data_IF_873696792147
#
_entry.id   IF_873696792147
#
_cell.length_a   1.000
_cell.length_b   1.000
_cell.length_c   1.000
_cell.angle_alpha   90.00
_cell.angle_beta   90.00
_cell.angle_gamma   90.00
#
_symmetry.space_group_name_H-M   'P 1'
#
loop_
_entity.id
_entity.type
_entity.pdbx_description
1 polymer ?
#
# COMPACT_ATOMS: atom_id res chain seq x y z
N UNK A 1 5.83 23.26 -11.24
CA UNK A 1 4.78 22.36 -10.44
C UNK A 1 4.24 21.62 -11.90
N UNK A 2 3.62 19.97 -11.72
CA UNK A 2 3.03 19.98 -12.96
C UNK A 2 1.56 19.52 -13.43
N UNK A 3 1.00 20.05 -14.05
CA UNK A 3 -0.65 20.08 -13.86
C UNK A 3 -1.23 18.98 -14.78
N UNK A 4 -2.22 18.33 -14.44
CA UNK A 4 -2.67 16.71 -14.42
C UNK A 4 -4.16 17.42 -14.99
N UNK A 5 -4.89 16.24 -15.65
CA UNK A 5 -5.96 16.72 -15.64
C UNK A 5 -6.99 14.79 -15.41
N UNK A 6 -8.20 14.76 -14.64
CA UNK A 6 -8.35 13.21 -14.61
C UNK A 6 -10.14 13.69 -14.60
N UNK A 7 -10.52 12.43 -15.12
CA UNK A 7 -12.25 12.50 -15.32
C UNK A 7 -12.28 11.31 -14.36
N UNK A 8 -13.67 12.27 -13.90
CA UNK A 8 -14.42 11.43 -12.40
C UNK A 8 -15.72 11.63 -12.94
N UNK A 9 -16.25 10.22 -12.22
CA UNK A 9 -17.41 10.51 -12.92
C UNK A 9 -18.73 11.23 -11.76
N UNK A 10 -19.31 11.93 -12.47
CA UNK A 10 -20.32 13.35 -11.78
C UNK A 10 -21.01 12.65 -10.41
N UNK A 11 -21.52 11.53 -10.54
CA UNK A 11 -22.02 10.73 -9.29
C UNK A 11 -20.99 11.00 -7.98
N UNK A 12 -19.66 10.93 -8.12
CA UNK A 12 -18.89 11.07 -7.06
C UNK A 12 -17.81 12.27 -7.41
N UNK A 13 -18.48 13.58 -7.97
CA UNK A 13 -18.40 15.24 -7.54
C UNK A 13 -18.47 15.57 -6.26
N UNK A 14 -19.79 15.22 -5.60
CA UNK A 14 -20.13 15.50 -4.62
C UNK A 14 -19.46 15.18 -3.15
N UNK A 15 -19.12 14.06 -3.28
CA UNK A 15 -18.16 13.24 -1.81
C UNK A 15 -16.34 14.21 -2.17
N UNK A 16 -16.13 14.64 -3.77
CA UNK A 16 -14.56 15.01 -3.76
C UNK A 16 -14.75 16.61 -3.14
N UNK A 17 -15.93 17.32 -3.66
CA UNK A 17 -15.75 18.91 -3.42
C UNK A 17 -15.64 19.25 -1.50
N UNK A 18 -16.05 18.39 -0.80
CA UNK A 18 -15.55 18.30 0.49
C UNK A 18 -14.01 18.09 0.87
N UNK A 19 -12.94 17.42 -0.35
CA UNK A 19 -11.89 17.63 0.01
C UNK A 19 -10.95 18.58 -1.40
N UNK A 20 -11.51 19.35 -1.90
CA UNK A 20 -11.27 20.11 -2.96
C UNK A 20 -10.11 20.85 -2.79
N UNK A 21 -9.97 21.37 -1.84
CA UNK A 21 -8.00 21.76 -1.47
C UNK A 21 -7.28 21.01 -1.01
N UNK A 22 -7.74 19.64 -1.23
CA UNK A 22 -6.50 18.28 -0.22
C UNK A 22 -6.85 17.06 -1.29
N UNK A 23 -7.50 17.23 -3.13
CA UNK A 23 -7.24 16.68 -3.72
C UNK A 23 -5.67 16.17 -4.13
N UNK A 24 -4.97 16.82 -3.94
CA UNK A 24 -3.14 16.47 -4.46
C UNK A 24 -3.21 15.29 -3.32
N UNK A 25 -3.00 15.37 -1.96
CA UNK A 25 -2.68 14.61 -0.67
C UNK A 25 -3.72 13.62 -0.81
N UNK A 26 -4.88 13.82 -1.61
CA UNK A 26 -5.98 12.51 -1.54
C UNK A 26 -5.35 11.72 -2.80
N UNK A 27 -5.00 11.90 -4.04
CA UNK A 27 -4.01 11.62 -5.25
C UNK A 27 -2.96 10.55 -4.58
N UNK A 28 -2.34 11.22 -3.65
CA UNK A 28 -1.30 10.49 -3.48
C UNK A 28 -0.87 9.54 -2.18
N UNK A 29 -2.50 9.75 -1.11
CA UNK A 29 -2.40 8.57 -0.76
C UNK A 29 -3.32 7.57 -1.20
N UNK A 30 -3.76 7.68 -2.21
CA UNK A 30 -4.65 7.03 -2.96
C UNK A 30 -3.47 5.88 -3.95
N UNK A 31 -2.37 7.11 -4.19
CA UNK A 31 -0.85 6.27 -4.86
C UNK A 31 -0.45 5.35 -4.47
N UNK A 32 -0.22 5.86 -2.32
CA UNK A 32 0.72 5.10 -1.64
C UNK A 32 -0.48 3.51 -1.50
N UNK A 33 -1.44 3.61 -1.47
CA UNK A 33 -2.21 2.73 -1.26
C UNK A 33 -2.22 1.48 -2.51
N UNK A 34 -2.15 2.10 -3.71
CA UNK A 34 -1.96 1.34 -5.08
C UNK A 34 -1.12 0.57 -4.90
N UNK A 35 0.49 1.18 -4.57
CA UNK A 35 1.53 0.30 -4.31
C UNK A 35 1.76 -0.76 -3.31
N UNK A 36 1.21 -0.43 -2.12
CA UNK A 36 0.92 -1.50 -1.06
C UNK A 36 0.37 -3.12 -1.77
N UNK A 37 -0.67 -2.29 -2.33
CA UNK A 37 -1.55 -3.52 -3.05
C UNK A 37 -0.86 -4.42 -4.10
N UNK A 38 -0.78 -3.87 -4.88
CA UNK A 38 0.68 -4.21 -6.10
C UNK A 38 1.89 -5.06 -5.25
N UNK A 39 2.54 -4.77 -4.07
CA UNK A 39 3.39 -5.27 -3.15
C UNK A 39 2.95 -6.85 -2.89
N UNK A 40 2.18 -6.62 -2.12
CA UNK A 40 1.00 -7.44 -1.60
C UNK A 40 0.98 -8.60 -2.11
N UNK A 41 0.44 -8.42 -3.53
CA UNK A 41 0.09 -9.11 -4.79
C UNK A 41 0.93 -10.25 -5.03
N UNK A 42 1.78 -9.64 -4.97
CA UNK A 42 3.78 -10.30 -6.05
C UNK A 42 3.56 -11.12 -5.10
N UNK A 43 4.23 -10.51 -3.40
CA UNK A 43 4.31 -11.05 -2.41
C UNK A 43 3.30 -12.41 -2.34
N UNK A 44 2.39 -12.24 -2.02
CA UNK A 44 1.57 -13.10 -2.26
C UNK A 44 1.71 -14.40 -3.41
N UNK A 45 2.06 -14.07 -4.78
CA UNK A 45 2.35 -15.07 -5.41
C UNK A 45 3.25 -15.68 -5.18
N UNK A 46 4.49 -15.10 -4.34
CA UNK A 46 5.36 -16.05 -4.73
C UNK A 46 6.85 -15.52 -5.17
N UNK A 47 6.14 -14.66 -5.77
CA UNK A 47 7.20 -13.24 -7.13
C UNK A 47 8.44 -12.56 -6.71
N UNK A 48 8.02 -12.10 -5.60
CA UNK A 48 9.31 -11.10 -4.66
C UNK A 48 9.14 -11.49 -3.14
N UNK A 49 10.20 -11.26 -2.13
CA UNK A 49 10.52 -11.55 -1.18
C UNK A 49 9.69 -9.93 -0.37
N UNK A 50 9.55 -10.61 1.01
CA UNK A 50 9.07 -9.47 1.78
C UNK A 50 9.52 -8.44 2.13
N UNK A 51 11.16 -8.34 1.67
CA UNK A 51 12.25 -6.51 1.75
C UNK A 51 11.42 -6.47 0.66
N UNK A 52 11.57 -6.91 -0.64
CA UNK A 52 11.55 -6.67 -2.11
C UNK A 52 10.03 -5.82 -2.32
N UNK A 53 8.90 -6.50 -1.39
CA UNK A 53 7.54 -5.66 -0.96
C UNK A 53 7.49 -4.31 -0.76
N UNK A 54 8.60 -4.87 0.66
CA UNK A 54 8.46 -3.49 1.63
C UNK A 54 9.54 -2.13 0.71
N UNK A 55 9.74 -2.74 -0.08
CA UNK A 55 10.77 -1.59 -1.21
C UNK A 55 9.71 -0.35 -1.85
N UNK A 56 8.90 -1.84 -2.42
CA UNK A 56 7.99 -0.82 -3.57
C UNK A 56 6.88 -0.18 -2.74
N UNK A 57 6.34 -0.93 -1.77
CA UNK A 57 5.63 -0.25 -1.03
C UNK A 57 6.28 1.37 -0.12
N UNK A 58 7.32 1.12 0.05
CA UNK A 58 7.83 2.49 0.85
C UNK A 58 7.68 2.21 1.74
N UNK A 59 7.37 0.66 2.75
CA UNK A 59 7.38 0.25 4.14
C UNK A 59 8.52 -0.22 4.46
N UNK A 60 8.53 -0.48 5.64
CA UNK A 60 9.31 -1.95 6.43
C UNK A 60 8.94 -3.01 6.35
N UNK A 61 9.58 -3.70 6.11
CA UNK A 61 9.42 -5.12 6.67
C UNK A 61 8.03 -6.03 7.68
N UNK A 62 7.90 -4.92 8.78
CA UNK A 62 7.16 -5.25 9.98
C UNK A 62 5.56 -4.64 9.09
N UNK A 63 5.81 -3.22 8.83
CA UNK A 63 5.00 -3.11 8.22
C UNK A 63 3.42 -3.28 7.09
N UNK A 64 4.51 -4.34 6.47
CA UNK A 64 4.44 -5.19 4.89
C UNK A 64 3.68 -6.52 5.83
N UNK A 65 4.12 -7.02 6.62
CA UNK A 65 3.68 -7.61 7.23
C UNK A 65 2.40 -7.44 8.04
N UNK A 66 2.31 -6.71 8.67
CA UNK A 66 0.95 -5.88 9.00
C UNK A 66 -0.33 -5.85 8.12
N UNK A 67 0.15 -4.92 6.91
CA UNK A 67 -0.62 -4.75 5.75
C UNK A 67 -0.91 -6.55 4.74
N UNK A 68 -0.18 -7.42 5.37
CA UNK A 68 -0.64 -8.62 4.78
C UNK A 68 -1.79 -9.27 5.10
N UNK A 69 -1.11 -9.24 7.01
CA UNK A 69 -2.54 -9.96 7.45
C UNK A 69 -3.85 -9.32 7.48
N UNK A 70 -4.08 -8.01 7.53
CA UNK A 70 -4.97 -7.20 6.96
C UNK A 70 -5.73 -7.43 5.82
N UNK A 71 -4.67 -7.94 4.93
CA UNK A 71 -5.17 -8.52 3.48
C UNK A 71 -5.94 -9.70 4.17
N UNK A 72 -5.32 -10.64 4.59
CA UNK A 72 -5.91 -11.95 4.68
C UNK A 72 -4.59 -13.18 4.08
N UNK A 73 -3.35 -12.72 3.93
CA UNK A 73 -1.74 -13.12 3.02
C UNK A 73 -1.41 -13.76 4.89
N UNK A 74 -0.95 -14.78 4.81
CA UNK A 74 -0.15 -15.27 5.89
C UNK A 74 0.90 -15.32 5.18
N UNK A 75 1.96 -14.57 5.79
CA UNK A 75 2.88 -14.50 6.03
C UNK A 75 4.08 -15.63 6.06
N UNK A 76 4.65 -15.73 5.27
CA UNK A 76 6.05 -16.65 4.97
C UNK A 76 6.89 -16.21 6.12
N UNK A 77 6.69 -16.66 7.31
CA UNK A 77 8.04 -16.51 8.67
C UNK A 77 9.17 -16.92 8.17
N UNK A 78 10.31 -16.20 7.76
CA UNK A 78 11.53 -16.76 7.98
C UNK A 78 11.92 -16.83 9.66
N UNK A 79 12.68 -18.13 9.26
CA UNK A 79 13.29 -18.26 10.97
C UNK A 79 13.92 -16.99 11.82
N UNK A 80 14.26 -16.53 11.33
CA UNK A 80 15.50 -14.67 11.81
C UNK A 80 13.67 -14.33 12.11
N UNK A 81 12.66 -14.05 11.67
CA UNK A 81 11.59 -12.82 12.37
C UNK A 81 10.70 -13.68 13.74
N UNK A 82 11.22 -14.95 13.98
CA UNK A 82 10.84 -15.81 15.49
C UNK A 82 11.51 -15.02 16.70
N UNK A 83 12.81 -14.41 16.43
CA UNK A 83 13.93 -14.06 17.50
C UNK A 83 13.49 -12.72 17.57
N UNK A 84 12.93 -11.87 16.74
CA UNK A 84 12.54 -10.24 16.81
C UNK A 84 11.48 -10.05 17.49
N UNK A 85 10.28 -11.13 17.23
CA UNK A 85 9.21 -10.71 18.52
C UNK A 85 9.30 -11.56 19.36
N UNK A 86 10.11 -12.09 19.91
CA UNK A 86 10.34 -12.72 21.13
C UNK A 86 11.65 -12.23 22.19
N UNK A 87 12.19 -11.52 21.91
CA UNK A 87 13.44 -10.34 22.38
C UNK A 87 12.48 -9.16 22.76
#
# INVERSE_FOLDING_TARGET
MAKTTVEIPDHKMAELEAYKDRLGDLLLLGLSQVKIQEALLLYKRGLISIGRAAEIAGLTEQEVVQQARAFGIQPRWSETQVQEELA
#
